data_IF_805422528059
#
_entry.id   IF_805422528059
#
_cell.length_a   1.000
_cell.length_b   1.000
_cell.length_c   1.000
_cell.angle_alpha   90.00
_cell.angle_beta   90.00
_cell.angle_gamma   90.00
#
_symmetry.space_group_name_H-M   'P 1'
#
loop_
_entity.id
_entity.type
_entity.pdbx_description
1 polymer ?
#
# COMPACT_ATOMS: atom_id res chain seq x y z
N UNK A 1 -10.78 -14.82 18.53
CA UNK A 1 -9.35 -14.97 17.91
C UNK A 1 -8.74 -13.84 17.44
N UNK A 2 -7.92 -12.98 17.97
CA UNK A 2 -7.25 -11.81 17.59
C UNK A 2 -6.52 -12.74 16.90
N UNK A 3 -6.41 -12.41 15.21
CA UNK A 3 -5.98 -12.81 14.32
C UNK A 3 -5.07 -11.41 13.69
N UNK A 4 -3.66 -11.55 14.76
CA UNK A 4 -2.90 -10.35 14.28
C UNK A 4 -2.50 -10.89 12.71
N UNK A 5 -2.88 -9.60 12.18
CA UNK A 5 -2.53 -9.62 10.84
C UNK A 5 -1.03 -9.78 10.08
N UNK A 6 -1.22 -10.43 9.46
CA UNK A 6 0.79 -11.36 8.64
C UNK A 6 0.66 -10.04 8.11
N UNK A 7 1.98 -9.14 8.40
CA UNK A 7 2.71 -8.82 7.95
C UNK A 7 3.58 -9.32 6.59
N UNK A 8 3.62 -8.12 5.56
CA UNK A 8 4.24 -8.56 4.42
C UNK A 8 4.97 -8.47 3.88
N UNK A 9 5.80 -7.87 4.74
CA UNK A 9 7.29 -8.46 5.16
C UNK A 9 8.13 -6.71 4.37
N UNK A 10 7.12 -6.24 3.88
CA UNK A 10 7.37 -4.51 3.08
C UNK A 10 6.90 -3.23 4.49
N UNK A 11 7.83 -2.78 4.98
CA UNK A 11 7.17 -2.21 6.12
C UNK A 11 6.11 -0.88 5.32
N UNK A 12 6.33 -0.28 4.11
CA UNK A 12 5.65 0.44 3.24
C UNK A 12 4.52 -0.07 3.02
N UNK A 13 4.76 -1.37 2.27
CA UNK A 13 3.23 -2.06 2.54
C UNK A 13 2.41 -1.98 3.72
N UNK A 14 2.81 -2.57 4.88
CA UNK A 14 2.48 -2.84 6.51
C UNK A 14 1.93 -1.34 6.45
N UNK A 15 2.42 -0.39 6.44
CA UNK A 15 2.02 0.72 6.88
C UNK A 15 0.86 1.30 6.19
N UNK A 16 0.65 1.24 4.69
CA UNK A 16 -0.73 0.98 3.93
C UNK A 16 -1.87 0.73 4.23
N UNK A 17 -1.23 -0.95 4.78
CA UNK A 17 -2.47 -1.93 5.13
C UNK A 17 -3.22 -1.29 5.96
N UNK A 18 -2.17 -0.71 7.24
CA UNK A 18 -2.22 -0.56 8.89
C UNK A 18 -3.07 0.59 8.56
N UNK A 19 -2.67 1.43 7.65
CA UNK A 19 -3.78 2.33 7.41
C UNK A 19 -5.47 2.88 6.86
N UNK A 20 -5.84 1.24 6.84
CA UNK A 20 -7.08 0.49 6.30
C UNK A 20 -7.79 0.64 7.87
N UNK A 21 -7.31 0.46 9.01
CA UNK A 21 -7.59 0.36 10.51
C UNK A 21 -8.84 1.48 10.35
N UNK A 22 -8.39 2.86 9.94
CA UNK A 22 -9.57 4.01 10.10
C UNK A 22 -11.06 4.07 9.95
N UNK A 23 -11.18 2.75 8.30
CA UNK A 23 -12.51 2.46 8.03
C UNK A 23 -13.40 2.43 9.42
N UNK A 24 -12.94 1.39 9.94
CA UNK A 24 -14.15 1.69 11.26
C UNK A 24 -14.59 2.58 12.44
N UNK A 25 -13.75 3.66 12.16
CA UNK A 25 -14.03 5.04 12.44
C UNK A 25 -14.86 6.17 11.49
N UNK A 26 -14.59 5.99 10.18
CA UNK A 26 -15.27 6.30 9.41
C UNK A 26 -16.71 6.08 8.97
N UNK A 27 -17.81 7.20 8.21
CA UNK A 27 -18.78 6.72 8.04
C UNK A 27 -18.39 6.50 6.23
N UNK A 28 -19.02 5.41 6.00
CA UNK A 28 -19.07 4.51 4.98
C UNK A 28 -19.03 5.53 3.74
N UNK A 29 -19.64 6.57 3.53
CA UNK A 29 -19.47 7.57 2.45
C UNK A 29 -17.56 8.17 2.25
N UNK A 30 -16.66 7.90 3.25
CA UNK A 30 -15.51 8.30 3.16
C UNK A 30 -14.49 7.07 3.17
N UNK A 31 -15.00 5.94 2.88
CA UNK A 31 -14.30 4.89 2.70
C UNK A 31 -13.76 4.57 1.11
N UNK A 32 -14.90 5.09 0.29
CA UNK A 32 -14.05 4.99 -1.11
C UNK A 32 -12.75 5.97 -1.30
N UNK A 33 -12.60 7.09 -0.63
CA UNK A 33 -11.40 8.01 -0.44
C UNK A 33 -10.35 7.42 0.19
N UNK A 34 -10.71 6.85 1.57
CA UNK A 34 -9.45 6.20 2.09
C UNK A 34 -8.47 4.86 1.16
N UNK A 35 -9.73 4.05 0.23
CA UNK A 35 -9.48 2.66 -0.36
C UNK A 35 -8.34 3.88 -1.59
N UNK A 36 -8.88 4.36 -1.95
CA UNK A 36 -8.58 5.26 -3.41
C UNK A 36 -6.93 5.65 -3.16
N UNK A 37 -6.58 6.44 -1.99
CA UNK A 37 -5.50 6.92 -1.28
C UNK A 37 -4.60 5.37 -1.08
N UNK A 38 -4.74 4.28 -0.50
CA UNK A 38 -4.02 3.40 -0.49
C UNK A 38 -3.99 2.40 -1.41
N UNK A 39 -4.73 2.29 -3.03
CA UNK A 39 -4.41 2.24 -3.64
C UNK A 39 -3.29 2.70 -4.46
N UNK A 40 -3.61 3.81 -4.66
CA UNK A 40 -2.42 4.84 -4.68
C UNK A 40 -1.18 4.56 -4.38
N UNK A 41 -1.22 4.49 -3.76
CA UNK A 41 0.20 4.06 -2.18
C UNK A 41 0.85 3.04 -2.77
N UNK A 42 -0.18 2.08 -2.68
CA UNK A 42 0.63 0.78 -3.59
C UNK A 42 1.20 0.67 -4.98
N UNK A 43 -0.05 1.29 -5.35
CA UNK A 43 1.04 1.64 -7.07
C UNK A 43 1.92 1.89 -7.13
N UNK A 44 2.35 3.02 -6.26
CA UNK A 44 3.61 3.74 -5.68
C UNK A 44 4.50 2.92 -5.97
N UNK A 45 4.26 2.34 -4.50
CA UNK A 45 5.41 1.26 -3.95
C UNK A 45 6.10 0.41 -5.32
N UNK A 46 4.98 0.09 -5.64
CA UNK A 46 5.40 -1.27 -6.96
C UNK A 46 6.18 -0.64 -8.05
N UNK A 47 5.70 0.72 -8.71
CA UNK A 47 6.24 1.65 -9.81
C UNK A 47 7.89 1.75 -9.04
N UNK A 48 8.14 2.22 -7.69
CA UNK A 48 9.47 1.76 -7.15
C UNK A 48 9.85 1.16 -7.03
N UNK A 49 9.29 -0.33 -7.06
CA UNK A 49 10.85 -1.61 -7.32
C UNK A 49 10.85 -1.92 -8.56
N UNK A 50 9.88 -1.46 -9.78
CA UNK A 50 10.65 -1.65 -11.05
C UNK A 50 11.48 -0.50 -11.28
N UNK A 51 11.91 0.54 -10.56
CA UNK A 51 12.60 1.18 -11.11
C UNK A 51 14.32 0.67 -11.10
N UNK A 52 14.15 -0.41 -10.39
CA UNK A 52 15.47 -0.96 -10.72
C UNK A 52 15.40 -1.16 -12.26
N UNK A 53 16.12 -0.87 -13.19
CA UNK A 53 16.43 -1.13 -14.60
C UNK A 53 16.66 -2.27 -15.21
N UNK A 54 16.16 -2.24 -16.85
CA UNK A 54 16.54 -2.69 -17.75
C UNK A 54 17.14 -1.57 -18.44
N UNK A 55 18.20 -1.20 -19.01
CA UNK A 55 19.17 -0.87 -19.89
C UNK A 55 20.42 0.01 -20.10
N UNK A 56 21.11 0.32 -18.59
CA UNK A 56 22.45 1.26 -18.45
C UNK A 56 23.41 -0.15 -19.37
N UNK A 57 23.37 -0.40 -20.45
CA UNK A 57 24.07 -1.29 -21.18
C UNK A 57 23.78 -1.29 -22.66
N UNK A 58 24.05 -0.41 -23.18
CA UNK A 58 24.36 -0.04 -25.03
C UNK A 58 25.41 0.55 -24.87
N UNK A 59 26.63 0.70 -24.82
CA UNK A 59 27.73 1.25 -25.91
C UNK A 59 27.83 0.17 -26.59
#
# INVERSE_FOLDING_TARGET
MSVVPEETGDERVDAIVAGLGRLGELPVSEHVAVFDEAFSALESTLAAVDGTTPGESVR
#
